data_IF_806235553898
#
_entry.id   IF_806235553898
#
_cell.length_a   1.000
_cell.length_b   1.000
_cell.length_c   1.000
_cell.angle_alpha   90.00
_cell.angle_beta   90.00
_cell.angle_gamma   90.00
#
_symmetry.space_group_name_H-M   'P 1'
#
loop_
_entity.id
_entity.type
_entity.pdbx_description
1 polymer ?
#
# COMPACT_ATOMS: atom_id res chain seq x y z
N UNK A 1 -33.70 -30.61 -30.14
CA UNK A 1 -32.37 -30.23 -29.32
C UNK A 1 -32.28 -28.94 -29.52
N UNK A 2 -33.30 -28.10 -28.95
CA UNK A 2 -33.19 -26.51 -29.31
C UNK A 2 -33.81 -25.51 -27.41
N UNK A 3 -34.31 -26.70 -26.77
CA UNK A 3 -33.94 -26.65 -25.44
C UNK A 3 -32.30 -26.13 -24.30
N UNK A 4 -31.55 -27.04 -25.02
CA UNK A 4 -30.66 -27.14 -24.87
C UNK A 4 -29.43 -25.93 -24.64
N UNK A 5 -29.73 -25.68 -26.33
CA UNK A 5 -28.80 -24.30 -26.07
C UNK A 5 -29.61 -22.95 -25.29
N UNK A 6 -30.68 -23.09 -24.75
CA UNK A 6 -31.02 -21.82 -24.53
C UNK A 6 -30.06 -22.01 -22.56
N UNK A 7 -29.98 -22.44 -22.06
CA UNK A 7 -29.21 -23.25 -20.77
C UNK A 7 -27.92 -22.70 -21.13
N UNK A 8 -26.86 -23.13 -22.23
CA UNK A 8 -25.56 -23.02 -22.28
C UNK A 8 -25.61 -21.08 -22.60
N UNK A 9 -26.13 -20.59 -23.25
CA UNK A 9 -26.55 -19.12 -23.39
C UNK A 9 -26.54 -18.15 -22.40
N UNK A 10 -26.99 -19.19 -21.51
CA UNK A 10 -27.21 -18.48 -19.86
C UNK A 10 -26.33 -18.26 -19.29
N UNK A 11 -25.65 -19.79 -18.96
CA UNK A 11 -24.40 -19.99 -18.08
C UNK A 11 -22.84 -18.49 -18.51
N UNK A 12 -23.29 -18.55 -19.74
CA UNK A 12 -21.90 -17.49 -20.00
C UNK A 12 -22.14 -16.42 -19.95
N UNK A 13 -23.02 -15.70 -19.55
CA UNK A 13 -22.81 -14.50 -18.92
C UNK A 13 -22.72 -13.78 -17.42
N UNK A 14 -22.78 -15.01 -16.37
CA UNK A 14 -22.47 -15.01 -15.43
C UNK A 14 -20.96 -14.79 -14.88
N UNK A 15 -20.24 -15.40 -15.79
CA UNK A 15 -18.70 -15.44 -15.28
C UNK A 15 -18.21 -14.23 -15.65
N UNK A 16 -18.82 -13.19 -16.44
CA UNK A 16 -17.94 -11.92 -16.64
C UNK A 16 -18.01 -11.05 -15.91
N UNK A 17 -19.06 -11.33 -14.92
CA UNK A 17 -19.44 -10.03 -13.26
C UNK A 17 -17.82 -10.50 -12.35
N UNK A 18 -16.95 -11.57 -12.56
CA UNK A 18 -16.16 -11.44 -11.60
C UNK A 18 -14.84 -10.23 -11.83
N UNK A 19 -14.52 -10.29 -12.63
CA UNK A 19 -13.10 -9.56 -13.13
C UNK A 19 -13.21 -8.13 -12.93
N UNK A 20 -14.81 -7.44 -12.34
CA UNK A 20 -14.38 -6.22 -12.22
C UNK A 20 -13.71 -5.88 -10.19
N UNK A 21 -13.96 -7.18 -10.04
CA UNK A 21 -13.36 -6.73 -8.31
C UNK A 21 -12.19 -6.86 -8.42
N UNK A 22 -10.99 -7.67 -9.12
CA UNK A 22 -9.79 -7.60 -8.68
C UNK A 22 -9.20 -6.47 -9.07
N UNK A 23 -9.58 -5.63 -10.11
CA UNK A 23 -8.92 -4.50 -10.81
C UNK A 23 -9.33 -3.10 -9.11
N UNK A 24 -10.40 -3.19 -8.41
CA UNK A 24 -10.28 -2.18 -7.34
C UNK A 24 -9.78 -2.30 -6.32
N UNK A 25 -9.56 -3.73 -6.14
CA UNK A 25 -8.32 -4.23 -4.99
C UNK A 25 -7.18 -3.35 -4.91
N UNK A 26 -6.46 -3.73 -6.33
CA UNK A 26 -5.38 -3.11 -6.42
C UNK A 26 -5.04 -1.76 -5.88
N UNK A 27 -5.84 -0.65 -5.58
CA UNK A 27 -5.85 0.29 -5.23
C UNK A 27 -5.59 0.42 -3.51
N UNK A 28 -6.27 -0.88 -3.24
CA UNK A 28 -6.36 -1.36 -1.47
C UNK A 28 -4.98 -1.31 -1.19
N UNK A 29 -4.14 0.12 -0.40
CA UNK A 29 -2.85 -0.02 0.26
C UNK A 29 -3.24 0.81 1.13
N UNK A 30 -1.73 0.89 2.01
CA UNK A 30 -1.50 2.60 2.78
C UNK A 30 -0.66 3.59 2.14
N UNK A 31 -1.05 4.15 2.41
CA UNK A 31 -0.26 5.74 1.41
C UNK A 31 0.11 6.65 2.40
N UNK A 32 1.71 6.37 2.19
CA UNK A 32 2.10 7.94 3.62
C UNK A 32 2.65 8.77 3.14
N UNK A 33 2.40 10.09 3.84
CA UNK A 33 2.54 11.44 2.96
C UNK A 33 3.65 12.12 4.00
N UNK A 34 4.43 13.11 3.04
CA UNK A 34 5.60 13.62 3.71
C UNK A 34 5.60 14.45 5.08
N UNK A 35 6.33 14.59 5.81
CA UNK A 35 6.70 15.38 7.04
C UNK A 35 6.23 17.08 6.88
N UNK A 36 5.00 16.90 7.89
CA UNK A 36 4.18 18.47 7.48
C UNK A 36 3.01 18.15 6.49
N UNK A 37 2.64 17.32 6.10
CA UNK A 37 1.60 17.28 5.66
C UNK A 37 0.61 17.28 6.81
N UNK A 38 -1.05 17.39 6.84
CA UNK A 38 -1.84 17.66 7.99
C UNK A 38 -2.08 16.64 7.76
N UNK A 39 -2.32 15.58 6.94
CA UNK A 39 -2.68 13.80 6.94
C UNK A 39 -1.28 12.95 7.36
N UNK A 40 -0.88 11.97 8.31
CA UNK A 40 0.43 11.91 7.75
C UNK A 40 0.39 10.50 6.97
N UNK A 41 -0.99 9.75 7.39
CA UNK A 41 -1.13 8.52 6.44
C UNK A 41 -2.64 8.06 6.20
N UNK A 42 -3.08 7.36 5.13
CA UNK A 42 -4.18 6.87 4.56
C UNK A 42 -4.03 5.63 4.05
N UNK A 43 -5.68 4.80 4.98
CA UNK A 43 -5.22 3.29 4.71
C UNK A 43 -6.54 3.29 3.43
N UNK A 44 -6.07 2.95 2.49
CA UNK A 44 -7.39 2.51 1.26
C UNK A 44 -7.55 0.96 1.73
N UNK A 45 -9.19 0.65 1.80
CA UNK A 45 -9.68 -0.53 2.28
C UNK A 45 -10.53 -1.07 0.84
N UNK A 46 -10.25 -1.96 0.35
CA UNK A 46 -11.89 -2.36 -0.42
C UNK A 46 -12.90 -3.21 0.38
N UNK A 47 -14.16 -2.74 0.67
CA UNK A 47 -14.88 -3.42 1.19
C UNK A 47 -16.15 -3.23 0.74
N UNK A 48 -17.20 -4.47 0.73
CA UNK A 48 -18.45 -4.58 0.27
C UNK A 48 -18.64 -3.86 -0.81
N UNK A 49 -17.76 -3.97 -1.83
CA UNK A 49 -17.39 -3.81 -3.38
C UNK A 49 -17.16 -1.99 -3.55
N UNK A 50 -17.01 -1.41 -2.86
CA UNK A 50 -16.36 -0.23 -2.46
C UNK A 50 -15.05 0.14 -1.77
N UNK A 51 -14.66 1.43 -2.28
CA UNK A 51 -13.27 1.47 -1.91
C UNK A 51 -13.43 2.59 -0.57
N UNK A 52 -12.80 2.60 0.39
CA UNK A 52 -12.94 3.05 1.81
C UNK A 52 -11.46 3.74 1.71
N UNK A 53 -11.36 5.16 1.87
CA UNK A 53 -9.75 5.64 2.93
C UNK A 53 -10.59 6.16 4.35
N UNK A 54 -9.52 5.25 5.01
CA UNK A 54 -9.71 5.77 6.92
C UNK A 54 -7.84 6.56 6.90
N UNK A 55 -8.32 7.62 8.07
CA UNK A 55 -6.85 8.42 8.54
C UNK A 55 -7.08 9.18 9.37
N UNK A 56 -6.45 10.09 10.07
CA UNK A 56 -6.37 10.09 11.30
C UNK A 56 -7.58 11.26 11.32
N UNK A 57 -7.74 11.94 9.82
CA UNK A 57 -9.06 12.78 9.60
C UNK A 57 -10.09 12.28 10.14
N UNK A 58 -10.38 11.23 9.92
CA UNK A 58 -11.78 10.53 9.44
C UNK A 58 -11.64 9.55 7.92
N UNK A 59 -12.88 9.04 7.81
CA UNK A 59 -13.47 7.81 7.03
C UNK A 59 -14.12 8.37 5.60
N UNK A 60 -14.00 8.21 4.75
CA UNK A 60 -14.59 8.15 3.93
C UNK A 60 -14.59 7.10 2.41
N UNK A 61 -16.12 6.88 1.86
CA UNK A 61 -15.84 6.22 1.06
C UNK A 61 -15.38 6.96 -0.36
N UNK A 62 -14.87 6.07 -1.49
CA UNK A 62 -14.65 6.70 -3.16
C UNK A 62 -15.09 5.93 -3.77
N UNK A 63 -15.81 6.60 -4.88
CA UNK A 63 -16.41 5.95 -5.90
C UNK A 63 -15.10 6.36 -7.28
N UNK A 64 -15.05 5.50 -8.30
CA UNK A 64 -14.19 5.45 -9.50
C UNK A 64 -15.48 6.23 -10.33
N UNK A 65 -14.48 7.25 -10.94
CA UNK A 65 -15.18 8.11 -11.39
C UNK A 65 -14.51 8.16 -13.46
N UNK A 66 -13.36 7.66 -13.13
CA UNK A 66 -12.49 7.14 -14.12
C UNK A 66 -11.52 6.23 -13.81
N UNK A 67 -10.42 5.86 -14.84
CA UNK A 67 -9.42 5.27 -14.73
C UNK A 67 -8.27 5.85 -13.85
N UNK A 68 -8.26 5.73 -12.14
CA UNK A 68 -7.32 6.25 -11.29
C UNK A 68 -8.18 7.42 -10.65
N UNK A 69 -8.83 7.86 -11.42
CA UNK A 69 -9.90 8.83 -10.81
C UNK A 69 -10.89 8.76 -9.77
N UNK A 70 -10.97 9.15 -8.98
CA UNK A 70 -12.37 8.97 -7.97
C UNK A 70 -12.94 10.02 -7.88
N UNK A 71 -13.73 10.17 -7.11
CA UNK A 71 -14.83 11.12 -6.79
C UNK A 71 -14.70 10.67 -5.13
N UNK A 72 -14.78 11.43 -3.90
CA UNK A 72 -15.01 11.65 -2.51
C UNK A 72 -16.32 12.31 -1.85
N UNK A 73 -17.41 11.97 -2.20
CA UNK A 73 -18.74 12.42 -1.93
C UNK A 73 -18.83 13.14 -0.60
N UNK A 74 -18.04 12.99 0.32
CA UNK A 74 -18.33 13.00 2.14
C UNK A 74 -18.05 14.81 1.94
N UNK A 75 -16.61 14.89 1.07
CA UNK A 75 -15.59 16.03 0.88
C UNK A 75 -15.71 16.91 0.24
N UNK A 76 -16.71 16.47 -1.03
CA UNK A 76 -16.55 17.11 -2.57
C UNK A 76 -14.79 17.18 -2.89
N UNK A 77 -14.53 15.96 -2.78
CA UNK A 77 -13.05 16.15 -3.25
C UNK A 77 -12.63 15.27 -3.82
N UNK A 78 -11.44 15.20 -4.67
CA UNK A 78 -11.18 13.78 -5.58
C UNK A 78 -9.80 13.48 -5.18
N UNK A 79 -10.06 11.96 -5.42
CA UNK A 79 -8.25 10.75 -4.97
C UNK A 79 -8.11 10.84 -6.60
N UNK A 80 -6.77 11.08 -6.90
CA UNK A 80 -6.09 10.67 -8.06
C UNK A 80 -5.20 9.59 -7.80
N UNK A 81 -4.68 8.57 -7.52
CA UNK A 81 -3.86 7.42 -7.95
C UNK A 81 -2.82 7.34 -8.75
N UNK A 82 -1.59 7.86 -8.68
CA UNK A 82 -0.37 8.00 -9.33
C UNK A 82 -0.33 6.18 -9.99
N UNK A 83 0.39 6.32 -10.91
CA UNK A 83 1.14 4.57 -11.52
C UNK A 83 2.49 5.66 -11.83
N UNK A 84 3.37 4.24 -12.06
CA UNK A 84 4.64 4.53 -12.73
C UNK A 84 4.62 3.31 -13.93
N UNK A 85 5.98 3.45 -14.71
CA UNK A 85 5.54 3.50 -15.87
C UNK A 85 5.48 1.53 -15.96
N UNK A 86 5.64 0.95 -15.07
CA UNK A 86 5.13 -0.77 -14.85
C UNK A 86 3.81 -0.44 -14.82
N UNK A 87 2.92 0.71 -15.06
CA UNK A 87 1.67 0.60 -14.68
C UNK A 87 0.71 0.29 -12.88
N UNK A 88 2.24 0.31 -12.09
CA UNK A 88 1.50 -0.38 -10.56
C UNK A 88 1.21 1.16 -9.86
N UNK A 89 0.20 1.27 -9.19
CA UNK A 89 0.32 2.16 -8.53
C UNK A 89 1.07 2.93 -7.18
N UNK A 90 1.89 3.52 -7.31
CA UNK A 90 2.87 4.15 -6.48
C UNK A 90 2.45 4.85 -5.47
N UNK A 91 1.68 6.04 -5.75
CA UNK A 91 0.98 7.37 -5.24
C UNK A 91 -0.44 7.38 -5.01
N UNK A 92 -1.02 8.30 -4.15
CA UNK A 92 -2.52 8.84 -4.37
C UNK A 92 -1.78 10.15 -4.35
N UNK A 93 -3.02 11.46 -4.97
CA UNK A 93 -2.99 12.66 -4.79
C UNK A 93 -4.61 12.52 -4.35
N UNK A 94 -5.15 14.03 -3.56
CA UNK A 94 -5.66 13.61 -3.29
C UNK A 94 -5.96 15.38 -2.88
N UNK A 95 -7.70 15.72 -3.38
CA UNK A 95 -7.51 17.42 -3.55
C UNK A 95 -9.07 17.49 -2.91
N UNK A 96 -9.31 18.86 -1.64
CA UNK A 96 -10.46 19.16 -1.29
C UNK A 96 -10.41 20.60 -1.37
N UNK A 97 -11.32 20.92 -1.66
CA UNK A 97 -11.60 22.55 -1.28
C UNK A 97 -10.36 23.31 -2.20
N UNK A 98 -9.70 23.24 -3.21
CA UNK A 98 -8.19 23.38 -3.75
C UNK A 98 -7.22 23.42 -2.80
N UNK A 99 -6.89 22.11 -1.60
CA UNK A 99 -5.75 21.96 -1.05
C UNK A 99 -5.38 20.45 -1.41
N UNK A 100 -4.47 20.29 -2.09
CA UNK A 100 -3.71 18.61 -2.95
C UNK A 100 -3.11 18.28 -1.66
N UNK A 101 -3.37 16.83 -1.26
CA UNK A 101 -2.28 16.28 -0.41
C UNK A 101 -1.64 15.18 -1.70
N UNK A 102 -0.54 15.05 -1.38
CA UNK A 102 0.35 14.05 -2.27
C UNK A 102 0.80 12.76 -1.24
N UNK A 103 0.31 11.56 -1.48
CA UNK A 103 1.16 10.19 -0.25
C UNK A 103 1.62 9.50 -1.33
N UNK A 104 2.78 8.42 -0.70
CA UNK A 104 3.68 7.53 -1.51
C UNK A 104 2.77 6.16 -1.11
N UNK A 105 2.77 5.54 -1.65
CA UNK A 105 1.71 4.07 -1.71
C UNK A 105 3.22 3.37 -0.59
N UNK A 106 2.89 2.95 0.71
CA UNK A 106 3.68 2.28 1.10
C UNK A 106 3.37 1.04 0.54
N UNK A 107 4.29 0.35 -0.16
CA UNK A 107 4.57 -1.17 -0.32
C UNK A 107 4.17 -2.02 1.08
N UNK A 108 3.74 -2.93 1.43
CA UNK A 108 3.74 -3.63 2.52
C UNK A 108 5.19 -4.59 1.79
N UNK A 109 6.09 -3.85 2.47
CA UNK A 109 7.38 -4.91 2.42
C UNK A 109 7.11 -6.11 2.93
N UNK A 110 6.86 -7.41 2.29
CA UNK A 110 7.63 -8.89 2.09
C UNK A 110 8.67 -8.33 2.00
N UNK A 111 9.35 -7.87 2.47
CA UNK A 111 11.02 -8.27 3.01
C UNK A 111 11.11 -9.49 2.69
N UNK A 112 11.16 -9.99 1.56
CA UNK A 112 11.99 -11.33 1.32
C UNK A 112 12.86 -11.84 2.51
N UNK A 113 12.37 -12.85 3.25
CA UNK A 113 12.83 -13.32 4.39
C UNK A 113 14.54 -13.94 3.53
N UNK A 114 15.45 -13.46 3.86
CA UNK A 114 16.60 -13.46 3.73
C UNK A 114 17.18 -14.36 5.00
N UNK A 115 17.23 -15.51 4.70
CA UNK A 115 17.78 -16.19 5.96
C UNK A 115 19.07 -14.99 6.82
N UNK A 116 19.21 -14.55 7.94
CA UNK A 116 20.52 -13.78 8.25
C UNK A 116 21.04 -14.88 7.96
N UNK A 117 22.96 -14.48 7.42
CA UNK A 117 24.00 -15.24 7.81
C UNK A 117 24.24 -15.16 9.62
N UNK A 118 23.91 -16.15 9.70
CA UNK A 118 24.45 -16.04 11.12
C UNK A 118 26.48 -15.95 10.74
N UNK A 119 26.57 -14.17 10.82
CA UNK A 119 27.86 -14.53 10.98
C UNK A 119 29.02 -14.31 12.42
N UNK A 120 29.19 -15.40 12.85
CA UNK A 120 29.37 -15.72 14.25
C UNK A 120 31.18 -15.39 13.86
N UNK A 121 31.08 -13.85 14.08
CA UNK A 121 32.40 -13.01 14.54
C UNK A 121 33.06 -13.63 15.81
N UNK A 122 33.58 -15.08 16.04
CA UNK A 122 34.78 -15.78 16.38
C UNK A 122 35.40 -14.65 16.01
N UNK A 123 36.04 -13.63 17.12
CA UNK A 123 36.88 -13.07 17.35
C UNK A 123 38.07 -14.40 18.18
N UNK A 124 39.11 -14.98 17.83
CA UNK A 124 39.91 -14.92 18.62
C UNK A 124 39.84 -14.48 20.02
N UNK A 125 39.59 -14.76 20.95
CA UNK A 125 40.53 -13.92 22.24
C UNK A 125 41.92 -14.07 22.57
N UNK A 126 42.44 -13.99 21.35
CA UNK A 126 44.08 -14.34 21.38
C UNK A 126 45.31 -13.32 21.20
N UNK A 127 44.24 -11.56 21.03
CA UNK A 127 45.17 -10.41 20.88
C UNK A 127 44.59 -9.24 21.87
N UNK A 128 44.43 -9.72 22.97
CA UNK A 128 44.55 -8.59 24.46
C UNK A 128 45.86 -8.32 24.52
N UNK A 129 46.09 -7.13 24.30
CA UNK A 129 48.05 -6.93 24.84
C UNK A 129 47.64 -6.70 26.36
N UNK A 130 48.47 -7.57 26.92
CA UNK A 130 48.31 -7.39 28.92
C UNK A 130 48.65 -5.72 28.78
N UNK A 131 48.00 -4.75 29.12
CA UNK A 131 48.29 -3.80 29.54
C UNK A 131 48.43 -3.81 30.90
N UNK A 132 50.08 -3.49 31.35
CA UNK A 132 50.38 -2.93 31.87
C UNK A 132 49.97 -2.69 33.50
N UNK A 133 50.53 -3.94 34.70
CA UNK A 133 50.73 -3.65 35.57
C UNK A 133 51.15 -2.71 36.21
N UNK A 134 49.65 -1.85 37.20
CA UNK A 134 50.41 -0.89 37.93
C UNK A 134 50.93 -1.09 39.74
N UNK A 135 52.33 -1.13 39.27
CA UNK A 135 53.42 -0.99 40.51
C UNK A 135 54.12 -0.35 40.62
N UNK A 136 53.97 0.46 41.42
CA UNK A 136 54.59 1.30 42.06
C UNK A 136 55.60 2.63 41.04
N UNK A 137 55.38 3.73 41.76
CA UNK A 137 56.79 4.73 41.89
C UNK A 137 56.46 6.29 42.21
N UNK A 138 56.34 6.76 43.61
CA UNK A 138 56.74 7.62 44.49
C UNK A 138 55.17 7.86 45.21
#
# INVERSE_FOLDING_TARGET
MKKVILIISVFTIFCLSLKAEETLQEYAARYKFPQGSAINEVNVVFENGALTLSSSLGTAAIEKTSDDHFNIPNYKGTAVFVRNAAKKITGIKIEIKGVSFSGNREEKDTLTVMPVPISSSTFPIKYLPPMLTGEDYQ
#
